data_IF_682854460634
#
_entry.id   IF_682854460634
#
_cell.length_a   1.000
_cell.length_b   1.000
_cell.length_c   1.000
_cell.angle_alpha   90.00
_cell.angle_beta   90.00
_cell.angle_gamma   90.00
#
_symmetry.space_group_name_H-M   'P 1'
#
loop_
_entity.id
_entity.type
_entity.pdbx_description
1 polymer ?
#
# COMPACT_ATOMS: atom_id res chain seq x y z
N UNK A 1 -99.80 2.53 -42.77
CA UNK A 1 -100.89 1.71 -43.26
C UNK A 1 -100.06 0.46 -43.50
N UNK A 2 -100.38 -0.88 -42.83
CA UNK A 2 -101.82 -1.13 -42.22
C UNK A 2 -101.70 -2.68 -42.07
N UNK A 3 -101.52 -3.44 -40.75
CA UNK A 3 -102.27 -4.73 -40.92
C UNK A 3 -101.26 -6.18 -41.13
N UNK A 4 -100.81 -6.80 -40.97
CA UNK A 4 -101.60 -7.66 -39.49
C UNK A 4 -102.62 -8.07 -39.99
N UNK A 5 -102.38 -9.53 -39.55
CA UNK A 5 -103.23 -10.76 -39.91
C UNK A 5 -104.60 -10.91 -41.09
N UNK A 6 -104.35 -12.07 -41.52
CA UNK A 6 -105.47 -12.39 -42.30
C UNK A 6 -104.88 -12.86 -43.23
N UNK A 7 -104.01 -14.56 -43.15
CA UNK A 7 -104.64 -15.86 -44.09
C UNK A 7 -104.06 -16.81 -43.71
N UNK A 8 -103.81 -17.07 -42.17
CA UNK A 8 -103.38 -18.27 -41.13
C UNK A 8 -105.09 -18.44 -40.74
N UNK A 9 -105.73 -19.18 -41.73
CA UNK A 9 -106.93 -20.23 -41.35
C UNK A 9 -107.59 -21.10 -42.55
N UNK A 10 -107.83 -22.16 -42.45
CA UNK A 10 -108.78 -23.16 -42.95
C UNK A 10 -108.61 -23.12 -44.69
N UNK A 11 -108.04 -23.89 -45.55
CA UNK A 11 -108.36 -25.17 -44.95
C UNK A 11 -108.36 -26.45 -46.43
N UNK A 12 -107.78 -27.25 -46.47
CA UNK A 12 -108.51 -28.78 -46.73
C UNK A 12 -107.35 -30.25 -46.93
N UNK A 13 -107.78 -31.34 -46.24
CA UNK A 13 -107.47 -32.30 -46.30
C UNK A 13 -107.77 -32.95 -47.40
N UNK A 14 -107.42 -33.98 -48.03
CA UNK A 14 -107.99 -35.06 -48.55
C UNK A 14 -106.73 -35.84 -49.79
N UNK A 15 -106.86 -36.70 -50.34
CA UNK A 15 -106.94 -38.54 -49.95
C UNK A 15 -105.66 -39.50 -50.54
N UNK A 16 -105.42 -40.43 -49.62
CA UNK A 16 -104.78 -41.70 -50.18
C UNK A 16 -104.60 -41.25 -51.55
N UNK A 17 -103.46 -42.30 -52.18
CA UNK A 17 -103.61 -43.82 -52.24
C UNK A 17 -101.76 -44.28 -52.10
N UNK A 18 -102.35 -45.98 -51.74
CA UNK A 18 -100.83 -46.96 -51.93
C UNK A 18 -100.07 -47.25 -52.77
N UNK A 19 -98.92 -47.80 -52.87
CA UNK A 19 -98.21 -48.45 -52.88
C UNK A 19 -96.57 -48.64 -52.86
N UNK A 20 -95.85 -49.35 -51.88
CA UNK A 20 -95.46 -50.40 -52.11
C UNK A 20 -93.50 -50.34 -51.96
N UNK A 21 -93.35 -50.93 -50.96
CA UNK A 21 -91.62 -50.73 -50.62
C UNK A 21 -90.68 -51.29 -51.44
N UNK A 22 -89.42 -50.88 -50.80
CA UNK A 22 -88.42 -51.38 -50.31
C UNK A 22 -87.08 -50.89 -49.47
N UNK A 23 -86.02 -51.86 -48.88
CA UNK A 23 -86.03 -51.18 -47.58
C UNK A 23 -84.48 -50.68 -47.76
N UNK A 24 -84.38 -49.38 -47.23
CA UNK A 24 -82.57 -48.46 -46.96
C UNK A 24 -82.22 -48.63 -45.42
N UNK A 25 -82.96 -49.46 -44.75
CA UNK A 25 -82.32 -49.58 -43.50
C UNK A 25 -81.22 -49.69 -43.06
N UNK A 26 -80.30 -50.95 -43.79
CA UNK A 26 -79.11 -51.40 -43.37
C UNK A 26 -77.91 -50.24 -43.38
N UNK A 27 -78.15 -49.51 -44.65
CA UNK A 27 -76.91 -48.66 -44.57
C UNK A 27 -76.62 -47.70 -43.50
N UNK A 28 -77.75 -46.63 -42.99
CA UNK A 28 -77.73 -45.69 -42.00
C UNK A 28 -76.72 -46.89 -40.73
N UNK A 29 -77.18 -47.63 -40.50
CA UNK A 29 -76.85 -48.07 -39.39
C UNK A 29 -75.14 -48.72 -39.11
N UNK A 30 -74.79 -48.83 -40.65
CA UNK A 30 -73.44 -49.17 -40.60
C UNK A 30 -72.47 -47.51 -40.74
N UNK A 31 -73.15 -46.31 -41.27
CA UNK A 31 -72.49 -44.94 -40.94
C UNK A 31 -72.31 -44.56 -39.82
N UNK A 32 -73.50 -44.83 -38.96
CA UNK A 32 -73.28 -44.50 -37.56
C UNK A 32 -72.15 -45.06 -36.54
N UNK A 33 -72.04 -46.32 -37.14
CA UNK A 33 -70.94 -47.20 -36.56
C UNK A 33 -69.51 -46.90 -36.93
N UNK A 34 -69.25 -46.16 -37.97
CA UNK A 34 -67.89 -45.82 -38.35
C UNK A 34 -67.94 -44.52 -38.01
N UNK A 35 -68.86 -43.52 -37.37
CA UNK A 35 -68.29 -42.31 -36.76
C UNK A 35 -68.20 -42.53 -35.84
N UNK A 36 -68.80 -43.07 -35.17
CA UNK A 36 -68.58 -43.33 -33.28
C UNK A 36 -67.04 -44.00 -32.65
N UNK A 37 -66.84 -44.96 -33.77
CA UNK A 37 -65.11 -45.90 -33.61
C UNK A 37 -64.33 -44.37 -34.58
N UNK A 38 -64.48 -43.80 -34.84
CA UNK A 38 -63.24 -42.85 -35.33
C UNK A 38 -63.71 -41.60 -34.04
N UNK A 39 -64.34 -41.34 -33.47
CA UNK A 39 -64.98 -40.45 -32.52
C UNK A 39 -64.16 -41.12 -31.22
N UNK A 40 -64.21 -42.17 -30.87
CA UNK A 40 -63.38 -43.16 -30.12
C UNK A 40 -62.05 -42.75 -29.77
N UNK A 41 -61.91 -43.30 -31.00
CA UNK A 41 -59.99 -43.67 -31.49
C UNK A 41 -59.80 -41.81 -31.39
N UNK A 42 -60.13 -41.03 -31.76
CA UNK A 42 -59.69 -39.57 -32.33
C UNK A 42 -59.69 -38.89 -30.73
N UNK A 43 -60.10 -39.26 -29.62
CA UNK A 43 -60.33 -38.73 -28.25
C UNK A 43 -59.59 -39.93 -27.15
N UNK A 44 -59.45 -41.19 -27.48
CA UNK A 44 -58.30 -41.95 -27.08
C UNK A 44 -56.64 -41.67 -27.42
N UNK A 45 -56.84 -41.05 -28.25
CA UNK A 45 -55.40 -40.01 -28.74
C UNK A 45 -54.80 -38.79 -28.29
N UNK A 46 -56.24 -37.99 -27.78
CA UNK A 46 -55.56 -36.77 -26.91
C UNK A 46 -55.37 -36.44 -25.52
N UNK A 47 -55.81 -37.64 -25.00
CA UNK A 47 -56.07 -38.11 -23.05
C UNK A 47 -54.24 -38.71 -23.08
N UNK A 48 -53.30 -39.02 -23.82
CA UNK A 48 -52.14 -39.49 -23.38
C UNK A 48 -51.26 -38.67 -22.28
N UNK A 49 -51.44 -38.69 -21.22
CA UNK A 49 -51.10 -37.62 -20.03
C UNK A 49 -49.88 -38.09 -19.61
N UNK A 50 -48.70 -37.28 -20.06
CA UNK A 50 -47.00 -37.06 -19.99
C UNK A 50 -47.15 -37.37 -18.38
N UNK A 51 -46.51 -38.87 -18.22
CA UNK A 51 -46.23 -38.67 -16.14
C UNK A 51 -44.84 -38.42 -16.37
N UNK A 52 -45.04 -37.46 -15.61
CA UNK A 52 -43.69 -36.36 -14.89
C UNK A 52 -43.50 -37.11 -13.46
N UNK A 53 -41.65 -38.22 -13.82
CA UNK A 53 -41.02 -38.68 -12.45
C UNK A 53 -40.50 -37.25 -11.93
N UNK A 54 -41.29 -37.37 -10.66
CA UNK A 54 -40.34 -36.38 -9.80
C UNK A 54 -39.24 -37.21 -9.16
N UNK A 55 -38.13 -36.79 -9.41
CA UNK A 55 -36.95 -36.99 -8.61
C UNK A 55 -37.25 -36.12 -7.08
N UNK A 56 -37.30 -36.51 -6.16
CA UNK A 56 -37.17 -36.29 -4.90
C UNK A 56 -36.05 -36.12 -4.42
N UNK A 57 -35.30 -34.86 -4.96
CA UNK A 57 -34.24 -34.68 -4.45
C UNK A 57 -33.97 -34.95 -2.88
N UNK A 58 -33.35 -35.82 -2.63
CA UNK A 58 -32.94 -36.18 -1.24
C UNK A 58 -31.94 -34.60 -0.59
N UNK A 59 -32.78 -34.37 0.19
CA UNK A 59 -31.86 -32.99 0.88
C UNK A 59 -30.50 -33.28 1.01
N UNK A 60 -30.20 -33.33 1.24
CA UNK A 60 -28.32 -32.59 1.29
C UNK A 60 -28.43 -32.45 2.76
N UNK A 61 -28.90 -33.26 3.75
CA UNK A 61 -28.39 -32.57 5.20
C UNK A 61 -26.87 -32.44 5.08
N UNK A 62 -26.61 -31.29 5.40
CA UNK A 62 -25.59 -30.43 5.27
C UNK A 62 -25.07 -30.66 6.63
N UNK A 63 -24.21 -31.84 6.27
CA UNK A 63 -23.32 -32.39 7.26
C UNK A 63 -23.30 -31.80 8.77
N UNK A 64 -23.29 -32.52 9.77
CA UNK A 64 -23.13 -31.88 10.81
C UNK A 64 -21.60 -31.34 10.81
N UNK A 65 -21.79 -29.94 11.63
CA UNK A 65 -20.39 -29.31 11.55
C UNK A 65 -19.02 -30.10 11.94
N UNK A 66 -18.10 -30.07 11.23
CA UNK A 66 -17.37 -31.43 11.48
C UNK A 66 -17.28 -32.27 13.24
N UNK A 67 -17.22 -32.97 13.07
CA UNK A 67 -16.73 -33.71 14.53
C UNK A 67 -15.49 -33.83 14.16
N UNK A 68 -14.78 -33.18 14.32
CA UNK A 68 -13.16 -32.75 14.00
C UNK A 68 -12.97 -31.21 14.47
N UNK A 69 -13.96 -29.84 14.50
CA UNK A 69 -13.18 -28.04 14.73
C UNK A 69 -13.45 -28.67 16.34
N UNK A 70 -12.49 -28.30 17.25
CA UNK A 70 -11.88 -28.25 18.54
C UNK A 70 -12.28 -26.94 18.88
N UNK A 71 -12.02 -26.13 18.04
CA UNK A 71 -12.62 -24.23 18.50
C UNK A 71 -12.86 -23.98 17.02
N UNK A 72 -13.58 -23.02 17.17
CA UNK A 72 -13.87 -22.15 15.76
C UNK A 72 -13.81 -20.81 16.31
N UNK A 73 -13.17 -19.66 15.80
CA UNK A 73 -12.80 -18.83 16.23
C UNK A 73 -12.05 -17.71 14.95
N UNK A 74 -13.01 -16.68 14.71
CA UNK A 74 -12.61 -15.86 14.33
C UNK A 74 -10.88 -14.68 14.20
N UNK A 75 -10.77 -14.41 13.38
CA UNK A 75 -9.32 -13.78 13.45
C UNK A 75 -9.11 -12.82 12.48
N UNK A 76 -8.19 -11.70 12.62
CA UNK A 76 -7.94 -10.61 11.71
C UNK A 76 -6.30 -11.08 11.20
N UNK A 77 -5.96 -10.57 10.09
CA UNK A 77 -4.81 -10.88 9.23
C UNK A 77 -4.02 -9.67 9.46
N UNK A 78 -3.13 -10.03 10.63
CA UNK A 78 -2.23 -8.94 11.00
C UNK A 78 -0.50 -8.62 10.15
N UNK A 79 0.51 -7.91 10.31
CA UNK A 79 1.48 -8.08 9.96
C UNK A 79 1.92 -8.33 10.99
N UNK A 80 3.04 -9.17 11.24
CA UNK A 80 3.98 -9.28 12.53
C UNK A 80 4.88 -7.99 12.80
N UNK A 81 5.04 -7.12 11.70
CA UNK A 81 6.44 -6.18 11.57
C UNK A 81 5.31 -4.55 10.64
N UNK A 82 5.05 -3.98 11.50
CA UNK A 82 4.05 -2.58 10.78
C UNK A 82 5.23 -1.22 11.88
N UNK A 83 5.33 -0.34 10.95
CA UNK A 83 5.91 0.89 11.44
C UNK A 83 5.58 2.16 10.48
N UNK A 84 4.76 2.92 11.68
CA UNK A 84 4.55 4.52 10.79
C UNK A 84 5.97 4.85 10.95
N UNK A 85 6.10 5.53 10.10
CA UNK A 85 7.66 6.01 9.58
C UNK A 85 7.48 7.83 9.79
N UNK A 86 8.15 8.35 10.46
CA UNK A 86 8.55 9.68 10.87
C UNK A 86 9.70 10.52 10.65
N UNK A 87 9.64 11.84 10.39
CA UNK A 87 10.87 12.94 9.73
C UNK A 87 11.79 12.21 11.37
N UNK A 88 13.33 12.49 11.32
CA UNK A 88 14.24 12.39 12.60
C UNK A 88 13.98 13.89 12.94
N UNK A 89 13.68 14.95 12.09
CA UNK A 89 13.70 16.34 12.59
C UNK A 89 12.20 17.34 12.10
N UNK A 90 12.07 18.20 12.84
CA UNK A 90 10.86 18.96 12.07
C UNK A 90 11.44 20.02 11.17
N UNK A 91 10.14 19.60 9.73
CA UNK A 91 10.33 20.57 8.55
C UNK A 91 8.80 20.26 7.65
N UNK A 92 9.27 21.10 7.21
CA UNK A 92 8.22 20.82 6.00
C UNK A 92 8.13 20.41 4.64
N UNK A 93 7.26 19.11 4.54
CA UNK A 93 7.50 18.47 3.49
C UNK A 93 7.32 19.21 2.06
N UNK A 94 8.12 18.61 1.29
CA UNK A 94 8.57 19.26 0.15
C UNK A 94 8.11 18.06 -1.11
N UNK A 95 8.19 17.22 -1.04
CA UNK A 95 7.87 15.90 -1.86
C UNK A 95 7.82 15.09 -1.42
N UNK A 96 6.65 14.14 -1.79
CA UNK A 96 6.58 12.42 -1.00
C UNK A 96 6.19 11.90 -2.43
N UNK A 97 7.19 10.67 -2.26
CA UNK A 97 7.30 9.49 -3.45
C UNK A 97 6.52 8.13 -3.12
N UNK A 98 5.72 8.17 -2.65
CA UNK A 98 4.86 7.18 -1.93
C UNK A 98 3.58 7.14 -2.14
N UNK A 99 2.59 6.79 -2.61
CA UNK A 99 1.12 6.40 -2.77
C UNK A 99 0.87 4.86 -1.74
N UNK A 100 -0.36 5.05 -1.40
CA UNK A 100 -1.47 3.96 -0.66
C UNK A 100 -1.47 3.26 -1.35
N UNK A 101 -0.91 1.64 -0.96
CA UNK A 101 -0.76 0.44 -1.54
C UNK A 101 0.29 0.11 -2.00
N UNK A 102 1.50 1.13 -2.45
CA UNK A 102 2.38 0.74 -3.21
C UNK A 102 3.55 0.34 -2.37
N UNK A 103 4.24 -1.22 -3.43
CA UNK A 103 5.21 -1.57 -2.64
C UNK A 103 6.27 -0.66 -2.30
N UNK A 104 7.30 -0.98 -1.40
CA UNK A 104 8.56 0.12 -0.96
C UNK A 104 9.68 -1.10 -0.66
N UNK A 105 10.65 -0.63 -1.26
CA UNK A 105 12.01 -0.86 -0.84
C UNK A 105 12.87 -0.48 0.57
N UNK A 106 13.23 -1.44 1.45
CA UNK A 106 14.58 -0.72 2.68
C UNK A 106 14.93 0.16 1.85
N UNK A 107 15.42 1.43 2.63
CA UNK A 107 16.42 2.57 1.96
C UNK A 107 15.61 3.34 1.24
N UNK A 108 14.37 2.98 0.56
CA UNK A 108 13.86 3.90 -0.70
C UNK A 108 13.30 5.20 0.33
N UNK A 109 13.16 6.14 -0.44
CA UNK A 109 13.15 7.55 -0.36
C UNK A 109 11.63 7.77 -0.45
N UNK A 110 11.12 8.17 0.68
CA UNK A 110 9.26 8.09 0.79
C UNK A 110 9.13 9.66 1.01
N UNK A 111 9.33 10.56 1.28
CA UNK A 111 9.72 11.54 1.21
C UNK A 111 10.74 12.64 1.46
N UNK A 112 10.58 13.73 1.22
CA UNK A 112 12.00 14.76 1.42
C UNK A 112 11.11 16.05 1.99
N UNK A 113 12.30 16.62 3.16
CA UNK A 113 11.68 17.89 3.66
C UNK A 113 12.24 19.43 3.46
N UNK A 114 11.93 20.36 3.05
CA UNK A 114 12.82 21.15 2.99
C UNK A 114 13.82 21.88 3.45
N UNK A 115 15.18 21.35 2.94
CA UNK A 115 16.42 21.36 3.00
C UNK A 115 16.93 22.70 2.69
N UNK A 116 16.68 23.68 2.54
CA UNK A 116 17.44 24.78 2.30
C UNK A 116 18.36 25.61 2.85
N UNK A 117 17.76 25.57 4.20
CA UNK A 117 18.39 25.99 5.58
C UNK A 117 19.79 25.54 5.58
N UNK A 118 19.31 24.03 5.66
CA UNK A 118 20.53 23.18 6.08
C UNK A 118 21.44 22.96 5.24
N UNK A 119 21.25 22.88 3.45
CA UNK A 119 21.75 23.19 2.46
C UNK A 119 22.87 24.40 3.01
N UNK A 120 22.27 25.59 3.40
CA UNK A 120 22.93 26.65 3.09
C UNK A 120 24.31 26.43 4.83
N UNK A 121 23.83 25.87 5.36
CA UNK A 121 25.02 25.74 6.93
C UNK A 121 25.42 24.90 6.56
N UNK A 122 25.15 23.12 5.44
CA UNK A 122 26.46 22.16 5.39
C UNK A 122 27.75 23.36 4.35
N UNK A 123 26.82 24.21 3.39
CA UNK A 123 28.10 25.05 2.81
C UNK A 123 29.04 26.21 3.29
N UNK A 124 27.98 26.91 4.30
CA UNK A 124 29.09 27.61 5.29
C UNK A 124 29.78 26.85 6.21
N UNK A 125 29.28 25.86 6.56
CA UNK A 125 30.49 24.68 7.42
C UNK A 125 31.68 24.19 6.42
N UNK A 126 31.71 24.52 5.28
CA UNK A 126 32.54 23.60 4.27
C UNK A 126 33.55 24.79 4.18
N UNK A 127 32.68 25.85 3.57
CA UNK A 127 33.89 27.46 3.32
C UNK A 127 34.37 27.48 5.15
N UNK A 128 34.07 27.11 6.08
CA UNK A 128 34.71 27.57 7.09
C UNK A 128 35.84 26.25 7.52
N UNK A 129 35.74 25.20 7.08
CA UNK A 129 36.76 23.86 6.89
C UNK A 129 38.07 24.34 5.79
N UNK A 130 37.32 24.94 4.67
CA UNK A 130 38.20 24.94 4.04
C UNK A 130 39.42 26.77 4.04
N UNK A 131 38.41 27.23 5.13
CA UNK A 131 39.21 28.44 5.58
C UNK A 131 40.49 28.09 6.66
N UNK A 132 40.16 26.66 7.55
CA UNK A 132 41.17 26.28 8.57
C UNK A 132 41.98 25.68 8.22
N UNK A 133 41.91 25.16 6.55
CA UNK A 133 42.77 24.31 6.02
C UNK A 133 43.60 24.96 5.42
N UNK A 134 43.43 26.66 5.08
CA UNK A 134 44.32 27.37 4.98
C UNK A 134 45.22 27.94 5.87
N UNK A 135 44.41 28.33 6.62
CA UNK A 135 45.45 28.83 7.81
C UNK A 135 46.72 27.44 8.02
N UNK A 136 45.93 26.40 8.48
CA UNK A 136 46.99 25.16 8.51
C UNK A 136 48.29 24.68 7.35
N UNK A 137 47.41 25.04 6.59
CA UNK A 137 48.66 25.14 5.33
C UNK A 137 49.68 26.27 5.14
N UNK A 138 49.26 27.14 5.43
CA UNK A 138 50.27 28.80 5.80
C UNK A 138 51.12 28.33 6.85
N UNK A 139 50.83 28.15 7.90
CA UNK A 139 51.80 27.63 9.50
C UNK A 139 52.85 27.09 9.02
N UNK A 140 52.15 25.54 8.26
CA UNK A 140 53.06 24.70 7.77
C UNK A 140 54.27 25.68 6.49
N UNK A 141 53.82 26.54 6.03
CA UNK A 141 54.72 27.12 5.20
C UNK A 141 55.37 28.30 5.75
N UNK A 142 55.06 28.31 7.05
CA UNK A 142 55.68 29.60 7.87
C UNK A 142 56.80 28.63 8.80
N UNK A 143 56.57 27.17 8.90
CA UNK A 143 57.27 26.46 9.75
C UNK A 143 58.72 26.17 8.91
N UNK A 144 58.72 25.49 7.53
CA UNK A 144 59.15 25.31 6.85
C UNK A 144 60.75 27.13 6.37
N UNK A 145 60.34 27.85 6.56
CA UNK A 145 60.51 29.05 5.94
C UNK A 145 61.42 29.00 7.48
N UNK A 146 61.17 29.16 8.75
CA UNK A 146 61.93 29.28 9.66
C UNK A 146 62.89 27.88 10.33
N UNK A 147 62.59 26.68 9.85
CA UNK A 147 63.58 25.44 9.83
C UNK A 147 64.73 25.64 8.66
N UNK A 148 64.50 26.68 7.61
CA UNK A 148 65.53 26.89 6.72
C UNK A 148 66.28 27.99 7.31
N UNK A 149 66.02 28.62 7.72
CA UNK A 149 66.51 29.87 9.01
C UNK A 149 67.41 29.58 10.05
N UNK A 150 66.84 28.58 10.65
CA UNK A 150 67.62 27.31 11.63
C UNK A 150 68.70 26.89 11.09
N UNK A 151 68.62 26.15 10.17
CA UNK A 151 69.49 25.56 9.31
C UNK A 151 71.04 26.56 8.63
N UNK A 152 70.58 27.49 8.59
CA UNK A 152 71.72 29.02 7.86
C UNK A 152 71.95 29.69 9.37
N UNK A 153 71.30 29.11 10.66
CA UNK A 153 72.05 29.75 11.64
C UNK A 153 72.90 28.82 12.51
N UNK A 154 72.41 28.05 12.67
CA UNK A 154 73.22 26.85 13.02
C UNK A 154 74.47 26.36 12.25
N UNK A 155 74.33 26.86 10.65
CA UNK A 155 76.01 26.72 9.89
C UNK A 155 76.77 27.93 10.04
N UNK A 156 76.56 29.20 10.25
CA UNK A 156 76.85 30.57 10.84
C UNK A 156 77.46 30.41 11.72
N UNK A 157 76.85 29.29 13.15
CA UNK A 157 77.10 29.41 14.60
C UNK A 157 78.52 28.13 14.14
N UNK A 158 79.02 27.49 13.34
CA UNK A 158 79.97 26.63 13.24
C UNK A 158 81.43 27.24 12.45
N UNK A 159 80.85 28.22 12.19
CA UNK A 159 81.86 29.15 11.05
C UNK A 159 82.75 30.26 11.85
N UNK A 160 81.40 30.39 13.60
CA UNK A 160 81.88 31.07 14.32
C UNK A 160 81.60 32.68 14.01
N UNK A 161 80.72 32.86 12.93
CA UNK A 161 79.84 34.16 12.85
C UNK A 161 78.80 34.66 14.20
N UNK A 162 78.01 34.06 13.98
CA UNK A 162 76.96 34.17 15.22
C UNK A 162 77.32 33.59 16.88
N UNK A 163 76.41 34.26 17.62
CA UNK A 163 76.41 33.74 18.95
C UNK A 163 75.37 32.96 19.11
N UNK A 164 75.31 31.53 20.40
CA UNK A 164 74.79 30.71 20.33
C UNK A 164 73.28 31.55 20.39
N UNK A 165 72.86 32.49 21.24
CA UNK A 165 71.61 32.69 21.67
C UNK A 165 70.95 33.40 20.73
N UNK A 166 71.58 33.57 19.17
CA UNK A 166 70.91 33.69 17.99
C UNK A 166 70.12 32.51 17.59
N UNK A 167 70.86 31.32 17.51
CA UNK A 167 70.40 30.29 17.19
C UNK A 167 69.48 29.84 18.79
N UNK A 168 69.45 29.92 20.01
CA UNK A 168 68.45 29.58 20.54
C UNK A 168 67.33 30.37 20.10
N UNK A 169 67.31 31.47 19.72
CA UNK A 169 66.04 32.27 19.33
C UNK A 169 65.43 32.00 18.18
N UNK A 170 66.03 31.46 17.21
CA UNK A 170 65.73 31.03 15.84
C UNK A 170 65.26 29.58 16.43
N UNK A 171 65.69 29.24 16.87
CA UNK A 171 65.08 27.25 17.64
C UNK A 171 63.63 27.26 18.36
N UNK A 172 63.35 28.51 19.60
CA UNK A 172 62.32 28.90 20.19
C UNK A 172 61.11 29.27 19.23
N UNK A 173 61.76 29.90 18.01
CA UNK A 173 60.38 30.09 17.08
C UNK A 173 60.15 29.13 16.27
N UNK A 174 60.72 27.71 15.88
CA UNK A 174 60.69 26.58 15.07
C UNK A 174 59.71 26.12 15.77
N UNK A 175 59.84 25.74 17.18
CA UNK A 175 59.07 25.15 18.25
C UNK A 175 58.06 25.65 18.61
N UNK A 176 57.47 27.57 18.67
CA UNK A 176 56.69 27.73 18.80
C UNK A 176 55.30 27.40 17.66
N UNK A 177 55.92 27.76 16.56
CA UNK A 177 55.66 27.35 15.19
C UNK A 177 54.89 26.08 15.40
N UNK A 178 55.79 24.94 15.70
CA UNK A 178 55.18 23.56 15.72
C UNK A 178 54.31 23.55 16.78
N UNK A 179 54.07 24.32 17.91
CA UNK A 179 53.14 24.04 18.58
C UNK A 179 52.02 25.14 18.20
N UNK A 180 52.00 25.87 17.34
CA UNK A 180 50.90 26.48 16.48
C UNK A 180 50.17 25.96 15.54
N UNK A 181 50.91 24.89 14.20
CA UNK A 181 50.98 23.58 13.87
C UNK A 181 49.90 22.79 14.30
N UNK A 182 50.12 22.00 15.67
CA UNK A 182 49.69 20.80 16.61
C UNK A 182 47.88 21.82 16.85
N UNK A 183 47.77 23.36 17.34
CA UNK A 183 47.00 23.91 17.46
C UNK A 183 46.11 24.05 16.11
N UNK A 184 46.59 24.25 14.80
CA UNK A 184 45.38 24.87 13.92
C UNK A 184 45.17 23.41 12.98
N UNK A 185 46.40 22.28 13.64
CA UNK A 185 46.02 21.14 12.91
C UNK A 185 44.43 20.62 13.64
N UNK A 186 43.83 20.67 15.37
CA UNK A 186 42.89 20.26 15.33
C UNK A 186 41.95 21.12 15.12
N UNK A 187 42.15 22.91 14.95
CA UNK A 187 41.11 23.30 14.60
C UNK A 187 40.96 22.57 12.90
N UNK A 188 41.18 22.04 12.18
CA UNK A 188 40.85 21.75 10.70
C UNK A 188 40.26 20.50 11.28
N UNK A 189 40.48 19.37 12.29
CA UNK A 189 39.73 18.33 12.87
C UNK A 189 38.18 18.85 13.62
N UNK A 190 38.13 20.16 14.39
CA UNK A 190 36.65 21.00 14.82
C UNK A 190 35.81 20.91 13.70
N UNK A 191 36.41 21.71 12.72
CA UNK A 191 35.64 22.04 11.14
C UNK A 191 35.34 20.68 10.78
N UNK A 192 36.09 20.16 10.40
CA UNK A 192 35.84 18.65 10.07
C UNK A 192 34.55 17.87 10.37
N UNK A 193 34.69 17.58 11.86
CA UNK A 193 33.49 17.20 12.64
C UNK A 193 32.25 18.38 12.49
N UNK A 194 32.46 19.36 12.55
CA UNK A 194 31.42 20.30 12.25
C UNK A 194 30.59 20.31 10.74
N UNK A 195 31.26 20.32 9.62
CA UNK A 195 30.64 19.59 8.34
C UNK A 195 29.88 18.29 8.33
N UNK A 196 30.84 17.37 9.23
CA UNK A 196 30.04 16.26 8.84
C UNK A 196 28.69 15.93 9.79
N UNK A 197 28.64 16.89 10.93
CA UNK A 197 27.02 16.90 12.00
C UNK A 197 26.12 17.55 10.63
N UNK A 198 26.64 18.35 9.71
CA UNK A 198 25.89 19.15 8.85
C UNK A 198 25.04 18.12 7.55
N UNK A 199 26.11 17.04 7.38
CA UNK A 199 25.49 16.48 6.33
C UNK A 199 24.43 15.13 7.40
N UNK A 200 24.97 15.12 8.29
CA UNK A 200 23.97 14.22 9.11
C UNK A 200 22.37 15.16 8.71
N UNK A 201 22.09 16.06 9.79
CA UNK A 201 21.52 17.04 9.28
C UNK A 201 20.55 17.50 8.02
N UNK A 202 21.30 17.35 6.92
CA UNK A 202 20.73 17.02 5.39
C UNK A 202 20.53 15.66 5.37
N UNK A 203 21.05 14.74 5.98
CA UNK A 203 20.40 13.72 5.57
C UNK A 203 19.46 13.10 5.91
N UNK A 204 19.17 13.67 7.41
CA UNK A 204 17.89 13.26 8.20
C UNK A 204 16.58 14.36 7.56
N UNK A 205 16.95 15.18 6.78
CA UNK A 205 15.84 15.82 5.63
C UNK A 205 15.49 14.87 4.75
N UNK A 206 15.90 13.79 4.68
CA UNK A 206 15.58 12.79 3.68
C UNK A 206 15.04 11.64 4.26
N UNK A 207 13.77 11.13 3.99
CA UNK A 207 13.01 9.76 5.20
C UNK A 207 13.06 8.80 4.15
N UNK A 208 13.46 7.99 4.89
CA UNK A 208 13.14 6.38 3.99
C UNK A 208 12.57 5.54 4.86
N UNK A 209 12.60 4.01 4.44
CA UNK A 209 12.06 3.18 4.85
C UNK A 209 12.80 2.29 5.49
N UNK A 210 12.36 2.01 6.54
CA UNK A 210 13.24 0.92 7.46
C UNK A 210 13.38 -0.51 7.02
N UNK A 211 11.92 -0.70 6.47
CA UNK A 211 12.67 -2.02 6.14
C UNK A 211 11.54 -1.97 4.43
N UNK A 212 11.91 -3.22 3.42
CA UNK A 212 10.78 -3.54 2.38
C UNK A 212 9.27 -4.10 3.25
N UNK A 213 8.47 -3.56 2.19
CA UNK A 213 6.77 -3.94 2.92
C UNK A 213 5.93 -3.00 1.81
N UNK A 214 4.96 -2.72 1.98
CA UNK A 214 3.58 -1.80 1.43
C UNK A 214 3.38 -0.83 2.41
N UNK A 215 3.44 0.29 1.60
CA UNK A 215 2.65 1.45 2.21
C UNK A 215 1.31 1.19 2.11
N UNK A 216 0.76 1.13 4.01
CA UNK A 216 -0.86 1.31 3.75
C UNK A 216 -1.41 2.49 4.18
N UNK A 217 -0.67 3.41 4.51
CA UNK A 217 -1.69 4.74 4.64
C UNK A 217 -0.27 5.99 4.29
N UNK A 218 -0.62 7.41 3.41
CA UNK A 218 0.03 8.27 3.68
C UNK A 218 -0.51 9.12 4.18
N UNK A 219 0.09 9.41 5.54
CA UNK A 219 -0.33 10.37 6.48
C UNK A 219 -0.70 11.72 6.06
N UNK A 220 0.62 11.87 5.65
CA UNK A 220 0.84 13.27 5.24
C UNK A 220 1.06 14.27 3.96
N UNK A 221 0.91 15.63 3.21
CA UNK A 221 0.90 15.93 2.47
C UNK A 221 2.09 16.87 2.09
N UNK A 222 2.18 17.02 0.77
CA UNK A 222 3.73 17.80 0.43
C UNK A 222 2.67 19.68 0.91
N UNK A 223 3.65 20.62 1.65
CA UNK A 223 3.67 21.76 2.36
C UNK A 223 3.13 21.58 4.09
N UNK A 224 2.61 20.21 4.44
CA UNK A 224 2.44 20.06 5.60
C UNK A 224 3.75 19.73 6.38
N UNK A 225 3.47 20.54 7.62
CA UNK A 225 4.93 20.32 8.79
C UNK A 225 4.57 18.94 9.55
N UNK A 226 5.72 18.29 9.13
CA UNK A 226 6.00 16.83 9.85
C UNK A 226 7.20 17.44 11.11
N UNK A 227 6.78 16.48 12.31
CA UNK A 227 7.67 16.29 13.09
C UNK A 227 7.79 15.16 14.22
N UNK A 228 8.93 14.26 14.32
CA UNK A 228 8.86 13.57 15.24
C UNK A 228 7.79 13.65 16.56
N UNK A 229 7.90 14.41 17.24
CA UNK A 229 7.19 14.77 18.79
C UNK A 229 5.96 15.72 18.20
N UNK A 230 4.67 14.53 18.72
CA UNK A 230 3.28 15.58 18.77
C UNK A 230 3.19 17.08 19.55
N UNK A 231 2.91 17.66 17.98
CA UNK A 231 2.89 19.32 18.87
C UNK A 231 1.48 19.83 19.56
N UNK A 232 0.21 18.21 19.63
CA UNK A 232 -0.75 18.88 19.72
C UNK A 232 -1.96 19.78 18.94
N UNK A 233 -1.37 20.10 17.98
CA UNK A 233 -2.12 21.17 16.90
C UNK A 233 -2.08 19.98 15.78
N UNK A 234 -3.41 19.85 14.77
CA UNK A 234 -3.93 19.32 13.78
C UNK A 234 -3.01 19.90 12.37
N UNK A 235 -1.86 20.59 12.48
CA UNK A 235 -1.11 21.21 11.48
C UNK A 235 0.08 20.45 11.38
N UNK A 236 0.64 19.49 12.21
CA UNK A 236 1.83 18.88 12.44
C UNK A 236 1.40 17.27 12.27
N UNK A 237 1.81 16.94 11.44
CA UNK A 237 2.09 15.41 11.36
C UNK A 237 2.84 14.53 12.34
N UNK A 238 2.86 13.43 12.92
CA UNK A 238 3.51 12.68 13.32
C UNK A 238 4.27 11.62 12.48
N UNK A 239 3.87 11.63 11.88
CA UNK A 239 4.46 10.27 10.44
C UNK A 239 3.98 10.92 8.91
N UNK A 240 4.81 10.58 8.11
CA UNK A 240 4.53 10.15 6.83
C UNK A 240 3.67 9.62 6.15
N UNK A 241 3.97 8.49 6.79
CA UNK A 241 3.14 7.44 6.56
C UNK A 241 3.69 5.88 7.20
N UNK A 242 2.49 4.66 6.86
CA UNK A 242 2.73 3.48 7.46
C UNK A 242 3.71 2.30 6.95
N UNK A 243 4.18 1.68 6.84
CA UNK A 243 4.80 0.84 5.87
C UNK A 243 4.72 -0.84 6.60
N UNK A 244 3.96 -2.18 6.41
CA UNK A 244 3.54 -3.05 6.56
C UNK A 244 4.65 -4.40 5.88
N UNK A 245 5.26 -5.12 5.95
CA UNK A 245 5.60 -6.19 5.89
C UNK A 245 4.71 -7.33 5.44
N UNK A 246 4.41 -7.65 4.35
CA UNK A 246 3.82 -8.63 3.79
C UNK A 246 4.47 -9.86 4.04
N UNK A 247 5.82 -10.19 4.08
CA UNK A 247 5.96 -11.63 3.97
C UNK A 247 5.96 -12.20 5.47
N UNK A 248 6.09 -11.46 6.29
CA UNK A 248 5.68 -12.49 7.71
C UNK A 248 4.29 -11.79 8.54
N UNK A 249 3.15 -12.39 8.10
CA UNK A 249 1.72 -12.34 8.27
C UNK A 249 1.44 -13.17 9.14
N UNK A 250 0.83 -12.77 10.35
CA UNK A 250 0.39 -13.54 11.87
C UNK A 250 -1.37 -13.31 11.83
N UNK A 251 -2.05 -14.22 12.65
CA UNK A 251 -3.68 -14.18 12.23
C UNK A 251 -3.50 -13.99 13.84
N UNK A 252 -4.34 -13.05 14.52
CA UNK A 252 -5.07 -12.60 15.30
C UNK A 252 -6.07 -13.63 16.01
N UNK A 253 -6.48 -14.33 16.62
CA UNK A 253 -7.92 -14.65 16.86
C UNK A 253 -8.34 -14.33 18.11
N UNK A 254 -9.64 -13.87 18.19
CA UNK A 254 -9.96 -13.83 19.43
C UNK A 254 -10.77 -14.81 19.89
N UNK A 255 -10.36 -15.50 20.95
CA UNK A 255 -10.59 -16.79 21.36
C UNK A 255 -12.04 -16.53 23.00
N UNK A 256 -13.19 -16.70 22.64
CA UNK A 256 -13.97 -16.44 23.82
C UNK A 256 -13.44 -17.19 25.09
N UNK A 257 -13.31 -16.51 26.13
CA UNK A 257 -12.82 -17.07 27.60
C UNK A 257 -13.05 -18.48 28.00
N UNK A 258 -14.28 -18.71 27.61
CA UNK A 258 -14.86 -20.25 27.62
C UNK A 258 -14.00 -21.18 27.08
N UNK A 259 -13.26 -21.05 25.91
CA UNK A 259 -12.11 -21.50 25.38
C UNK A 259 -10.92 -22.03 25.40
N UNK A 260 -10.28 -21.00 26.19
CA UNK A 260 -8.83 -20.54 26.72
C UNK A 260 -8.33 -21.81 27.23
N UNK A 261 -8.57 -22.53 28.20
CA UNK A 261 -8.55 -23.87 28.68
C UNK A 261 -8.71 -24.95 27.46
N UNK A 262 -8.55 -25.01 26.19
CA UNK A 262 -8.40 -25.65 25.28
C UNK A 262 -6.97 -25.27 24.46
N UNK A 263 -6.62 -23.71 24.59
CA UNK A 263 -5.23 -23.28 23.99
C UNK A 263 -3.98 -23.32 24.40
N UNK A 264 -3.00 -24.07 23.76
CA UNK A 264 -1.59 -24.66 23.98
C UNK A 264 -0.84 -23.33 23.36
N UNK A 265 0.18 -23.60 24.09
CA UNK A 265 1.32 -22.73 22.62
C UNK A 265 2.79 -23.46 22.13
#
# INVERSE_FOLDING_TARGET
>A
MANLKEDLAALKIDHSERAGGRSMLPLVIVVIVAVVGIGGYYLKTRLQTVTVKVATAAAVTSGAPGAGAVLDASGYVIARRRATVSSKVTGKVTEIYVEEGQNVRQGQVLARLDDSQTRAALAYAEAQLSASRKSFAEDQARLREAELNLGRRQRLLKEGVVGSAEVDTVQSDVDSLKARIAYTQEQVLVAQAQVNLRKTDLNDMVVRAPFSGVAISKDAQPGEMISPVSAGGGFTRTGIGTIVDMSSLEIEVDVNESFINRVRP
#
